data_IF_965783596261
#
_entry.id   IF_965783596261
#
_cell.length_a   1.000
_cell.length_b   1.000
_cell.length_c   1.000
_cell.angle_alpha   90.00
_cell.angle_beta   90.00
_cell.angle_gamma   90.00
#
_symmetry.space_group_name_H-M   'P 1'
#
loop_
_entity.id
_entity.type
_entity.pdbx_description
1 polymer ?
#
# COMPACT_ATOMS: atom_id res chain seq x y z
N UNK A 1 0.78 7.15 -21.61
CA UNK A 1 0.51 5.70 -21.05
C UNK A 1 1.78 5.00 -22.91
N UNK A 2 1.71 4.07 -23.00
CA UNK A 2 2.06 2.87 -24.36
C UNK A 2 1.08 2.44 -24.30
N UNK A 3 1.45 1.63 -25.81
CA UNK A 3 0.17 0.73 -26.92
C UNK A 3 0.77 -0.62 -25.63
N UNK A 4 -0.73 -1.36 -25.45
CA UNK A 4 -0.46 -2.30 -24.84
C UNK A 4 -1.52 -3.64 -25.33
N UNK A 5 -1.51 -4.84 -24.93
CA UNK A 5 -2.05 -5.84 -25.95
C UNK A 5 -3.35 -5.57 -26.12
N UNK A 6 -4.02 -5.37 -27.09
CA UNK A 6 -5.55 -6.02 -27.49
C UNK A 6 -6.60 -5.94 -26.21
N UNK A 7 -6.35 -7.05 -25.59
CA UNK A 7 -7.30 -7.29 -24.49
C UNK A 7 -6.47 -6.98 -23.39
N UNK A 8 -5.75 -5.95 -22.96
CA UNK A 8 -5.59 -5.24 -21.71
C UNK A 8 -6.33 -4.15 -22.32
N UNK A 9 -6.88 -3.11 -20.65
CA UNK A 9 -7.17 -2.07 -20.96
C UNK A 9 -6.55 -1.28 -19.89
N UNK A 10 -6.51 0.56 -20.34
CA UNK A 10 -6.54 1.57 -19.32
C UNK A 10 -7.39 1.75 -18.68
N UNK A 11 -7.32 1.57 -16.96
CA UNK A 11 -7.90 2.24 -16.10
C UNK A 11 -7.76 2.74 -14.78
N UNK A 12 -8.84 3.65 -14.15
CA UNK A 12 -8.20 4.70 -13.40
C UNK A 12 -7.67 3.33 -12.02
N UNK A 13 -6.99 3.79 -10.99
CA UNK A 13 -6.98 3.12 -10.07
C UNK A 13 -8.76 3.40 -9.15
N UNK A 14 -8.89 4.32 -8.79
CA UNK A 14 -10.10 4.41 -8.35
C UNK A 14 -11.42 3.41 -8.63
N UNK A 15 -11.43 3.10 -9.81
CA UNK A 15 -12.40 2.30 -10.85
C UNK A 15 -12.35 0.63 -10.50
N UNK A 16 -11.14 0.35 -9.89
CA UNK A 16 -10.53 -1.04 -9.65
C UNK A 16 -10.33 -1.36 -7.91
N UNK A 17 -9.89 -0.88 -7.07
CA UNK A 17 -10.24 -0.31 -5.57
C UNK A 17 -10.35 1.05 -4.95
N UNK A 18 -10.76 0.60 -3.73
CA UNK A 18 -11.19 1.53 -2.48
C UNK A 18 -9.75 2.35 -2.08
N UNK A 19 -9.42 3.36 -1.57
CA UNK A 19 -8.36 4.08 -1.46
C UNK A 19 -8.75 5.04 -0.01
N UNK A 20 -7.84 5.20 0.78
CA UNK A 20 -8.22 5.66 2.07
C UNK A 20 -6.67 5.86 2.76
N UNK A 21 -6.48 7.15 3.67
CA UNK A 21 -5.51 7.27 4.25
C UNK A 21 -6.02 6.83 5.72
N UNK A 22 -5.26 6.54 6.70
CA UNK A 22 -5.14 6.28 8.30
C UNK A 22 -4.92 7.72 8.77
N UNK A 23 -4.72 7.26 10.21
CA UNK A 23 -4.80 8.51 11.61
C UNK A 23 -3.64 8.34 11.91
N UNK A 24 -3.26 9.97 11.70
CA UNK A 24 -1.83 10.21 12.71
C UNK A 24 -2.07 10.20 14.16
N UNK A 25 -1.01 9.83 14.95
CA UNK A 25 -1.14 10.20 16.37
C UNK A 25 0.15 11.17 16.80
N UNK A 26 -0.09 11.56 17.85
CA UNK A 26 0.72 12.84 17.95
C UNK A 26 2.00 12.28 19.13
N UNK A 27 3.15 12.63 18.71
CA UNK A 27 4.09 11.76 20.06
C UNK A 27 3.70 11.38 21.51
N UNK A 28 3.10 12.67 22.22
CA UNK A 28 2.74 12.44 23.31
C UNK A 28 1.58 11.07 23.53
N UNK A 29 0.29 11.45 23.04
CA UNK A 29 -0.52 10.56 23.35
C UNK A 29 -0.02 8.83 22.83
N UNK A 30 0.65 9.32 21.89
CA UNK A 30 1.53 7.62 21.25
C UNK A 30 2.19 6.82 22.30
N UNK A 31 3.10 7.71 22.98
CA UNK A 31 4.02 7.50 24.00
C UNK A 31 2.93 6.94 25.39
N UNK A 32 1.66 8.05 25.77
CA UNK A 32 0.91 7.63 26.63
C UNK A 32 -0.12 6.21 27.03
N UNK A 33 -0.66 6.40 25.41
CA UNK A 33 -1.53 5.17 25.52
C UNK A 33 -1.43 4.21 24.72
N UNK A 34 -0.23 4.16 23.49
CA UNK A 34 -0.33 3.18 22.73
C UNK A 34 1.47 2.28 22.24
N UNK A 35 2.02 2.95 23.44
CA UNK A 35 3.60 2.40 23.19
C UNK A 35 3.38 0.84 24.07
N UNK A 36 3.93 -0.42 23.62
CA UNK A 36 4.03 -1.22 24.61
C UNK A 36 2.29 -1.79 24.95
N UNK A 37 0.95 -1.65 24.21
CA UNK A 37 0.20 -2.35 24.52
C UNK A 37 0.08 -3.11 23.58
N UNK A 38 -0.95 -4.08 24.11
CA UNK A 38 -2.06 -5.41 23.47
C UNK A 38 -2.97 -4.65 22.25
N UNK A 39 -3.21 -4.74 21.24
CA UNK A 39 -3.76 -4.41 20.35
C UNK A 39 -3.91 -4.40 18.91
N UNK A 40 -4.39 -3.59 18.19
CA UNK A 40 -4.13 -3.86 16.64
C UNK A 40 -2.64 -3.53 16.26
N UNK A 41 -1.73 -3.59 15.94
CA UNK A 41 -0.32 -2.99 15.18
C UNK A 41 -0.54 -1.93 14.66
N UNK A 42 -0.25 -0.74 14.72
CA UNK A 42 -0.48 0.56 14.38
C UNK A 42 1.18 0.82 13.11
N UNK A 43 1.04 0.83 12.14
CA UNK A 43 1.67 0.64 10.78
C UNK A 43 2.24 2.35 10.97
N UNK A 44 3.53 2.81 10.85
CA UNK A 44 3.89 4.06 10.22
C UNK A 44 4.90 3.82 9.19
N UNK A 45 5.39 4.93 7.84
CA UNK A 45 6.34 4.91 6.73
C UNK A 45 7.39 4.21 7.26
N UNK A 46 7.74 4.13 8.38
CA UNK A 46 9.06 3.83 8.84
C UNK A 46 9.26 2.26 9.47
N UNK A 47 8.36 2.13 9.57
CA UNK A 47 8.02 0.22 9.45
C UNK A 47 8.17 -0.48 8.06
N UNK A 48 7.53 -0.04 7.23
CA UNK A 48 7.40 -0.51 6.17
C UNK A 48 8.81 -0.25 5.18
N UNK A 49 9.62 -1.64 4.64
CA UNK A 49 11.33 -1.85 4.02
C UNK A 49 11.19 -1.22 2.75
N UNK A 50 11.62 -0.93 1.97
CA UNK A 50 12.23 -0.98 0.43
C UNK A 50 11.80 -1.94 0.34
N UNK A 51 12.30 -3.01 0.37
CA UNK A 51 11.78 -4.42 0.38
C UNK A 51 10.23 -5.16 0.34
N UNK A 52 9.52 -4.33 0.83
CA UNK A 52 8.17 -4.08 1.01
C UNK A 52 8.42 -5.10 2.03
N UNK A 53 9.00 -5.77 3.39
CA UNK A 53 8.55 -6.15 4.18
C UNK A 53 8.38 -5.63 5.17
N UNK A 54 7.04 -5.50 6.39
CA UNK A 54 6.49 -4.46 7.54
C UNK A 54 7.39 -5.16 8.57
N UNK A 55 7.28 -4.29 9.60
CA UNK A 55 7.51 -4.72 11.14
C UNK A 55 6.62 -4.56 11.80
N UNK A 56 5.22 -5.74 11.88
CA UNK A 56 4.40 -5.28 12.76
C UNK A 56 4.75 -5.41 14.05
N UNK A 57 5.39 -5.45 14.79
CA UNK A 57 6.31 -5.66 16.23
C UNK A 57 7.11 -4.47 16.63
N UNK A 58 6.37 -3.55 16.24
CA UNK A 58 7.68 -1.50 16.23
C UNK A 58 6.99 -1.45 17.62
N UNK A 59 6.13 -2.20 18.90
CA UNK A 59 6.16 -1.38 20.26
C UNK A 59 4.69 -0.45 19.90
N UNK A 60 3.91 -0.33 18.98
CA UNK A 60 3.38 0.76 19.35
C UNK A 60 1.51 -0.30 18.31
N UNK A 61 0.47 -0.30 19.52
CA UNK A 61 -0.83 -0.78 19.14
C UNK A 61 -1.82 0.01 19.45
N UNK A 62 -3.01 -0.38 18.78
CA UNK A 62 -4.19 0.63 19.04
C UNK A 62 -4.98 -0.65 20.44
N UNK A 63 -5.67 -0.52 21.63
CA UNK A 63 -6.10 -0.83 22.30
C UNK A 63 -8.05 -1.26 21.61
N UNK A 64 -8.50 -2.08 21.75
CA UNK A 64 -9.42 -2.72 21.52
C UNK A 64 -10.81 -1.44 21.69
N UNK A 65 -10.42 -0.80 23.05
CA UNK A 65 -11.22 0.66 23.23
C UNK A 65 -11.29 1.83 22.44
N UNK A 66 -9.88 1.55 22.08
CA UNK A 66 -9.76 3.21 20.92
C UNK A 66 -9.95 2.59 19.68
N UNK A 67 -10.06 1.24 18.80
CA UNK A 67 -10.36 1.13 17.62
C UNK A 67 -11.14 1.47 16.77
N UNK A 68 -12.33 1.85 17.46
CA UNK A 68 -13.45 3.36 16.54
C UNK A 68 -12.97 4.38 16.02
N UNK A 69 -11.76 4.88 16.90
CA UNK A 69 -10.82 5.89 16.83
C UNK A 69 -10.29 6.18 15.55
N UNK A 70 -9.48 4.84 14.57
CA UNK A 70 -8.70 4.92 13.96
C UNK A 70 -9.57 3.52 12.82
N UNK A 71 -9.10 3.83 11.58
CA UNK A 71 -9.18 3.45 10.26
C UNK A 71 -8.20 2.04 10.45
N UNK A 72 -8.72 1.28 9.47
CA UNK A 72 -8.23 -0.45 9.68
C UNK A 72 -7.91 -0.54 8.35
N UNK A 73 -6.95 -0.97 7.58
CA UNK A 73 -6.58 -2.04 6.37
C UNK A 73 -6.88 -3.28 7.41
N UNK A 74 -7.52 -4.69 6.46
CA UNK A 74 -7.65 -5.67 7.12
C UNK A 74 -6.49 -6.47 6.08
N UNK A 75 -6.35 -7.65 6.63
CA UNK A 75 -5.25 -8.21 5.82
C UNK A 75 -5.60 -8.94 4.13
N UNK A 76 -4.73 -8.67 3.39
CA UNK A 76 -4.82 -8.56 2.27
C UNK A 76 -5.28 -7.51 1.31
N UNK A 77 -4.64 -6.15 2.32
CA UNK A 77 -4.81 -4.49 1.90
C UNK A 77 -3.06 -4.22 1.27
N UNK A 78 -3.03 -3.21 0.35
CA UNK A 78 -1.67 -2.75 0.37
C UNK A 78 -1.74 -1.58 1.21
N UNK A 79 -0.84 -1.24 1.60
CA UNK A 79 0.06 -0.15 2.13
C UNK A 79 0.88 0.46 1.18
N UNK A 80 0.96 1.86 1.07
CA UNK A 80 1.39 2.80 0.14
C UNK A 80 2.09 3.90 0.89
N UNK A 81 3.24 4.24 1.16
CA UNK A 81 3.62 5.69 1.31
C UNK A 81 3.31 7.09 0.26
N UNK A 82 2.65 7.68 0.79
CA UNK A 82 2.35 8.90 -0.26
C UNK A 82 2.51 9.89 -0.21
N UNK A 83 2.98 10.33 0.95
CA UNK A 83 3.92 11.62 1.21
C UNK A 83 5.38 11.85 1.91
N UNK A 84 6.56 12.45 1.61
CA UNK A 84 7.61 12.54 2.23
C UNK A 84 8.61 11.75 1.27
N UNK A 85 9.97 12.02 1.64
CA UNK A 85 11.10 11.19 1.13
C UNK A 85 10.66 9.87 0.34
N UNK A 86 9.91 8.93 0.95
CA UNK A 86 9.89 7.69 0.95
C UNK A 86 8.16 7.58 0.16
N UNK A 87 7.81 8.58 -0.76
CA UNK A 87 6.59 8.46 -1.35
C UNK A 87 6.76 7.98 -2.86
N UNK A 88 5.87 6.92 -2.80
CA UNK A 88 5.49 5.92 -3.99
C UNK A 88 6.43 4.78 -4.05
N UNK A 89 7.83 4.74 -2.98
CA UNK A 89 8.63 3.75 -3.00
C UNK A 89 8.41 2.48 -2.05
N UNK A 90 7.69 3.29 -0.74
CA UNK A 90 7.44 2.17 0.16
C UNK A 90 6.17 1.34 0.22
N UNK A 91 5.87 0.00 -0.50
CA UNK A 91 4.66 -0.67 -1.05
C UNK A 91 4.64 -1.63 0.34
N UNK A 92 3.82 -2.41 0.84
CA UNK A 92 3.77 -3.71 1.38
C UNK A 92 2.22 -4.23 1.10
N UNK A 93 2.25 -5.60 1.00
CA UNK A 93 0.97 -6.15 0.89
C UNK A 93 0.95 -6.90 2.36
N UNK A 94 -0.12 -6.49 3.17
CA UNK A 94 -0.25 -7.17 4.63
C UNK A 94 -1.13 -8.17 4.99
N UNK A 95 -0.59 -9.40 5.95
CA UNK A 95 -1.12 -10.48 6.21
C UNK A 95 -1.90 -10.26 7.28
N UNK A 96 -2.32 -9.01 7.53
CA UNK A 96 -2.96 -8.83 8.97
C UNK A 96 -3.63 -7.58 9.30
N UNK A 97 -4.39 -7.39 10.23
CA UNK A 97 -5.42 -6.04 9.92
C UNK A 97 -4.61 -5.38 10.77
N UNK A 98 -3.88 -4.35 10.50
CA UNK A 98 -3.49 -2.88 11.14
C UNK A 98 -4.28 -1.57 10.99
N UNK A 99 -3.90 -0.93 11.92
CA UNK A 99 -3.92 0.62 12.00
C UNK A 99 -3.07 1.35 11.78
N UNK A 100 -2.64 1.95 10.75
CA UNK A 100 -1.31 2.91 10.10
C UNK A 100 -2.15 4.59 9.98
N UNK A 101 -0.87 5.23 9.60
CA UNK A 101 -0.27 6.47 10.15
C UNK A 101 -1.15 7.10 8.46
N UNK A 102 -1.50 8.31 8.60
CA UNK A 102 -2.12 9.25 7.76
C UNK A 102 -1.41 9.52 6.91
N UNK A 103 0.22 9.12 6.47
CA UNK A 103 1.08 9.26 5.18
C UNK A 103 1.05 8.27 4.86
N UNK A 104 0.59 7.27 5.16
CA UNK A 104 0.26 5.59 4.48
C UNK A 104 -1.07 5.94 3.67
N UNK A 105 -1.18 4.86 2.43
CA UNK A 105 -2.65 5.02 1.93
C UNK A 105 -2.74 3.33 1.73
N UNK A 106 -4.35 3.05 1.66
CA UNK A 106 -4.25 1.69 2.04
C UNK A 106 -5.17 1.98 0.63
N UNK A 107 -4.91 0.43 -0.07
CA UNK A 107 -5.50 0.20 -1.28
C UNK A 107 -6.18 -1.06 -1.38
N UNK A 108 -7.42 -1.29 -1.62
CA UNK A 108 -8.30 -2.28 -1.09
C UNK A 108 -8.70 -2.95 -2.72
N UNK A 109 -8.68 -3.83 -3.03
CA UNK A 109 -9.30 -4.29 -4.77
C UNK A 109 -10.35 -4.42 -4.46
N UNK A 110 -11.34 -4.07 -5.29
CA UNK A 110 -12.99 -4.54 -5.63
C UNK A 110 -12.97 -5.76 -5.93
N UNK A 111 -11.68 -6.48 -6.53
CA UNK A 111 -11.44 -8.21 -7.36
C UNK A 111 -10.70 -8.89 -6.38
N UNK A 112 -10.98 -9.98 -6.58
CA UNK A 112 -9.33 -10.86 -5.59
C UNK A 112 -8.14 -11.18 -6.18
N UNK A 113 -7.93 -10.04 -7.13
CA UNK A 113 -6.27 -10.32 -7.41
C UNK A 113 -5.56 -9.03 -7.36
N UNK A 114 -5.28 -8.66 -6.33
CA UNK A 114 -5.10 -7.67 -5.31
C UNK A 114 -3.62 -8.06 -5.46
N UNK A 115 -2.72 -9.16 -5.73
CA UNK A 115 -1.49 -9.27 -5.72
C UNK A 115 -1.12 -8.33 -7.12
N UNK A 116 -1.67 -8.99 -8.26
CA UNK A 116 -1.32 -7.92 -9.61
C UNK A 116 -0.91 -6.72 -9.35
N UNK A 117 -1.95 -5.90 -8.43
CA UNK A 117 -2.12 -4.53 -8.33
C UNK A 117 -1.07 -4.05 -7.75
N UNK A 118 -0.63 -5.42 -6.39
CA UNK A 118 0.71 -5.01 -5.91
C UNK A 118 2.24 -4.82 -6.46
N UNK A 119 2.55 -5.61 -7.39
CA UNK A 119 3.21 -6.14 -8.28
C UNK A 119 3.50 -4.91 -9.20
N UNK A 120 2.01 -4.25 -10.14
CA UNK A 120 2.45 -3.11 -10.78
C UNK A 120 3.05 -1.87 -10.01
N UNK A 121 2.30 -1.82 -8.50
CA UNK A 121 2.41 -0.38 -7.84
C UNK A 121 3.97 -0.77 -7.68
N UNK A 122 5.36 -1.46 -7.21
CA UNK A 122 6.44 -1.65 -7.12
C UNK A 122 7.05 -1.70 -8.83
N UNK A 123 6.32 -1.66 -9.49
CA UNK A 123 7.19 -1.62 -11.46
C UNK A 123 7.79 0.04 -11.43
N UNK A 124 8.59 0.14 -12.03
CA UNK A 124 9.21 1.27 -12.67
C UNK A 124 8.67 2.13 -13.35
N UNK A 125 7.65 1.44 -13.75
CA UNK A 125 6.73 2.62 -14.55
C UNK A 125 5.41 3.51 -13.30
N UNK A 126 4.84 2.18 -12.23
CA UNK A 126 4.02 3.17 -11.56
C UNK A 126 5.20 4.21 -10.75
N UNK A 127 6.42 4.33 -10.13
CA UNK A 127 6.86 4.99 -9.88
C UNK A 127 7.04 6.24 -10.49
N UNK A 128 7.25 6.21 -12.00
CA UNK A 128 7.81 7.38 -12.77
C UNK A 128 6.51 8.02 -13.05
N UNK A 129 5.18 7.39 -12.78
CA UNK A 129 3.67 7.88 -12.92
C UNK A 129 3.47 8.98 -11.76
N UNK A 130 4.00 8.01 -10.88
CA UNK A 130 3.56 8.74 -9.58
C UNK A 130 4.68 10.00 -8.85
N UNK A 131 6.06 9.96 -9.56
CA UNK A 131 6.53 11.14 -9.64
C UNK A 131 6.36 12.28 -10.29
N UNK A 132 5.64 12.08 -11.45
CA UNK A 132 5.17 13.22 -12.37
C UNK A 132 3.99 13.91 -11.70
N UNK A 133 3.37 12.96 -10.55
CA UNK A 133 2.21 13.61 -10.25
C UNK A 133 2.08 14.34 -8.63
N UNK A 134 3.79 13.95 -7.92
CA UNK A 134 3.78 14.60 -7.07
C UNK A 134 3.48 16.44 -6.62
N UNK A 135 3.03 16.65 -5.69
CA UNK A 135 2.98 17.94 -5.41
C UNK A 135 3.26 18.55 -4.48
N UNK A 136 3.38 19.78 -4.04
CA UNK A 136 3.83 19.86 -2.50
C UNK A 136 4.80 20.59 -2.10
N UNK A 137 5.53 20.87 -1.30
CA UNK A 137 7.02 21.09 -0.40
C UNK A 137 7.87 20.03 -0.09
N UNK A 138 6.41 19.45 0.49
CA UNK A 138 7.32 17.74 1.24
C UNK A 138 7.27 16.43 -0.17
N UNK A 139 6.61 16.95 -0.90
CA UNK A 139 6.62 16.16 -2.18
C UNK A 139 5.19 15.02 -1.57
N UNK A 140 3.98 14.69 -2.64
CA UNK A 140 3.37 13.26 -1.75
C UNK A 140 2.51 13.77 -3.15
N UNK A 141 1.45 12.72 -3.59
CA UNK A 141 0.59 12.11 -4.15
C UNK A 141 -0.59 12.13 -3.28
N UNK A 142 -1.90 13.15 -3.32
CA UNK A 142 -3.17 13.21 -3.10
C UNK A 142 -4.11 11.98 -2.54
N UNK A 143 -4.91 11.22 -2.28
CA UNK A 143 -5.59 10.12 -2.29
C UNK A 143 -6.47 10.04 -3.91
N UNK A 144 -6.75 11.39 -3.86
CA UNK A 144 -8.33 11.61 -5.18
C UNK A 144 -6.65 11.51 -6.32
N UNK A 145 -5.90 11.93 -6.38
CA UNK A 145 -4.79 12.13 -7.20
C UNK A 145 -4.33 10.50 -7.86
N UNK A 146 -3.70 10.13 -6.82
CA UNK A 146 -3.51 7.99 -6.59
C UNK A 146 -4.78 7.51 -7.13
N UNK A 147 -5.97 7.94 -6.91
CA UNK A 147 -7.57 6.97 -7.57
C UNK A 147 -7.22 7.73 -9.20
N UNK A 148 -6.94 8.96 -9.13
CA UNK A 148 -7.04 9.04 -10.83
C UNK A 148 -5.77 8.57 -11.59
N UNK A 149 -5.26 7.82 -11.14
CA UNK A 149 -3.54 7.74 -11.54
C UNK A 149 -3.86 6.00 -12.72
N UNK A 150 -3.43 5.53 -13.99
CA UNK A 150 -3.69 4.78 -14.81
C UNK A 150 -2.95 3.32 -14.26
N UNK A 151 -3.80 2.52 -15.06
CA UNK A 151 -3.59 0.89 -14.50
C UNK A 151 -3.81 0.06 -15.62
N UNK A 152 -2.40 -0.66 -16.10
CA UNK A 152 -2.56 -1.25 -16.79
C UNK A 152 -3.53 -2.60 -16.66
N UNK A 153 -4.96 -2.85 -17.20
CA UNK A 153 -5.34 -4.07 -16.64
C UNK A 153 -5.84 -5.33 -17.67
N UNK A 154 -5.30 -6.85 -17.45
CA UNK A 154 -5.05 -7.38 -18.07
C UNK A 154 -6.17 -8.29 -17.74
N UNK A 155 -6.80 -9.06 -18.52
CA UNK A 155 -7.77 -10.20 -18.63
C UNK A 155 -7.48 -11.08 -17.04
N UNK A 156 -8.15 -11.44 -16.21
CA UNK A 156 -8.40 -12.24 -14.83
C UNK A 156 -7.21 -13.25 -15.45
N UNK A 157 -7.09 -14.03 -16.32
CA UNK A 157 -6.41 -15.49 -16.32
C UNK A 157 -4.68 -14.88 -16.92
N UNK A 158 -4.67 -13.74 -17.24
CA UNK A 158 -3.49 -13.04 -17.33
C UNK A 158 -2.61 -12.23 -16.17
N UNK A 159 -3.62 -11.60 -15.42
CA UNK A 159 -3.34 -11.37 -14.22
C UNK A 159 -2.63 -12.51 -13.43
N UNK A 160 -3.78 -13.69 -13.09
CA UNK A 160 -2.70 -14.64 -12.81
C UNK A 160 -1.62 -15.03 -12.87
N UNK A 161 -1.29 -15.14 -14.12
CA UNK A 161 0.00 -15.75 -15.06
C UNK A 161 0.89 -15.34 -14.92
N UNK A 162 0.59 -13.74 -14.33
CA UNK A 162 2.11 -12.64 -14.41
C UNK A 162 2.16 -12.88 -12.71
N UNK A 163 0.86 -12.92 -11.64
CA UNK A 163 1.64 -12.96 -10.30
C UNK A 163 2.24 -14.60 -10.35
N UNK A 164 1.68 -15.39 -10.67
CA UNK A 164 2.24 -16.70 -10.20
C UNK A 164 4.07 -16.95 -10.65
N UNK A 165 4.29 -15.89 -12.02
CA UNK A 165 5.66 -15.91 -12.55
C UNK A 165 6.60 -15.56 -11.92
N UNK A 166 5.76 -14.25 -11.08
CA UNK A 166 6.54 -13.14 -10.48
C UNK A 166 6.97 -13.81 -8.96
N UNK A 167 6.06 -14.56 -8.46
CA UNK A 167 5.97 -15.70 -7.30
C UNK A 167 6.71 -16.56 -7.28
N UNK A 168 7.05 -17.32 -8.32
CA UNK A 168 8.11 -18.55 -8.89
C UNK A 168 9.66 -18.04 -8.93
N UNK A 169 9.47 -16.62 -9.52
CA UNK A 169 11.54 -16.20 -9.61
C UNK A 169 11.36 -15.60 -8.18
N UNK A 170 10.59 -15.00 -7.13
CA UNK A 170 10.77 -14.64 -5.74
C UNK A 170 11.12 -15.64 -4.84
N UNK A 171 10.20 -16.68 -4.97
CA UNK A 171 10.37 -17.94 -4.33
C UNK A 171 12.18 -18.77 -5.11
N UNK A 172 12.39 -18.43 -5.72
CA UNK A 172 13.98 -18.79 -6.33
C UNK A 172 15.15 -18.19 -5.61
N UNK A 173 14.61 -16.52 -5.74
CA UNK A 173 15.91 -15.81 -4.74
C UNK A 173 16.10 -16.31 -3.21
N UNK A 174 14.87 -16.19 -2.26
CA UNK A 174 14.88 -16.32 -1.25
C UNK A 174 15.38 -17.63 -0.89
N UNK A 175 15.88 -18.54 -1.25
CA UNK A 175 16.04 -20.05 -1.24
C UNK A 175 18.18 -20.18 -0.95
N UNK A 176 18.22 -18.90 -1.67
CA UNK A 176 19.45 -18.36 -0.89
C UNK A 176 19.91 -17.61 -0.18
#
# INVERSE_FOLDING_TARGET
PFEIPKNWRWVRMGQIADLYTGNSINEQEKKAQYMNTEGVPYIGTKDIGFDGKVLYQNGVAIPKKHLSLFKKAYSNSILICIEGGSAGRKITLIDKTVCFGNKLCCITSYYEKIRYLFYYLQSPMFFEIFNQNKNGIIGGVSVNNLKNLIVPLPPLAEQQRIVESIDAIFRCIEKN
#
